data_IF_635418100802
#
_entry.id   IF_635418100802
#
_cell.length_a   1.000
_cell.length_b   1.000
_cell.length_c   1.000
_cell.angle_alpha   90.00
_cell.angle_beta   90.00
_cell.angle_gamma   90.00
#
_symmetry.space_group_name_H-M   'P 1'
#
loop_
_entity.id
_entity.type
_entity.pdbx_description
1 polymer ?
#
# COMPACT_ATOMS: atom_id res chain seq x y z
N UNK A 1 -15.69 9.00 -2.75
CA UNK A 1 -15.04 9.23 -1.75
C UNK A 1 -16.11 9.45 -0.71
N UNK A 2 -15.70 8.73 0.70
CA UNK A 2 -16.78 8.92 1.50
C UNK A 2 -16.06 9.49 3.02
N UNK A 3 -16.54 10.76 3.36
CA UNK A 3 -16.12 11.69 5.00
C UNK A 3 -16.90 10.62 6.25
N UNK A 4 -16.34 10.55 7.44
CA UNK A 4 -16.85 10.26 7.93
C UNK A 4 -16.17 11.31 9.37
N UNK A 5 -17.39 11.85 9.94
CA UNK A 5 -17.35 13.32 10.88
C UNK A 5 -18.08 12.48 12.44
N UNK A 6 -17.30 13.29 13.09
CA UNK A 6 -17.72 12.99 14.42
C UNK A 6 -17.09 13.35 15.99
N UNK A 7 -17.46 14.27 17.04
CA UNK A 7 -16.56 14.75 17.90
C UNK A 7 -15.14 13.41 18.05
N UNK A 8 -14.29 14.15 19.22
CA UNK A 8 -13.29 13.01 19.71
C UNK A 8 -13.71 12.31 20.42
N UNK A 9 -13.41 10.97 20.54
CA UNK A 9 -14.27 9.74 21.21
C UNK A 9 -15.58 9.07 20.37
N UNK A 10 -15.99 9.94 19.31
CA UNK A 10 -17.37 9.24 18.66
C UNK A 10 -17.16 7.81 18.27
N UNK A 11 -15.42 7.49 18.69
CA UNK A 11 -15.77 5.44 17.61
C UNK A 11 -15.47 5.70 16.23
N UNK A 12 -14.65 6.63 15.56
CA UNK A 12 -14.58 6.81 14.39
C UNK A 12 -13.35 6.20 13.82
N UNK A 13 -11.86 5.93 14.11
CA UNK A 13 -11.13 5.28 14.63
C UNK A 13 -10.97 3.70 15.03
N UNK A 14 -11.95 3.30 15.85
CA UNK A 14 -12.72 2.03 16.10
C UNK A 14 -13.63 1.59 14.88
N UNK A 15 -14.60 2.28 13.97
CA UNK A 15 -15.07 2.02 12.48
C UNK A 15 -14.46 1.67 11.67
N UNK A 16 -13.09 2.74 11.55
CA UNK A 16 -12.36 2.38 10.00
C UNK A 16 -11.28 1.17 10.70
N UNK A 17 -10.72 0.80 11.89
CA UNK A 17 -10.25 -0.81 12.18
C UNK A 17 -11.38 -1.41 12.16
N UNK A 18 -12.73 -1.71 12.40
CA UNK A 18 -13.61 -2.52 12.18
C UNK A 18 -13.49 -2.88 10.31
N UNK A 19 -13.87 -1.72 9.54
CA UNK A 19 -13.72 -1.71 8.51
C UNK A 19 -12.66 -2.40 7.67
N UNK A 20 -11.35 -2.24 8.48
CA UNK A 20 -10.32 -2.86 7.82
C UNK A 20 -9.44 -4.07 8.18
N UNK A 21 -10.60 -4.33 8.84
CA UNK A 21 -10.21 -5.96 9.79
C UNK A 21 -8.98 -6.19 10.53
N UNK A 22 -8.83 -4.99 11.06
CA UNK A 22 -7.89 -4.70 12.44
C UNK A 22 -8.32 -4.15 13.68
N UNK A 23 -9.67 -4.46 14.27
CA UNK A 23 -10.18 -4.45 15.54
C UNK A 23 -9.70 -5.19 16.13
N UNK A 24 -9.57 -5.06 17.58
CA UNK A 24 -9.47 -6.04 18.40
C UNK A 24 -10.51 -7.01 18.61
N UNK A 25 -9.74 -8.68 18.49
CA UNK A 25 -10.27 -9.18 18.94
C UNK A 25 -11.23 -9.72 20.31
N UNK A 26 -10.92 -8.64 21.20
CA UNK A 26 -11.39 -8.67 22.53
C UNK A 26 -12.65 -8.14 22.64
N UNK A 27 -12.71 -6.78 21.58
CA UNK A 27 -14.51 -6.61 21.99
C UNK A 27 -15.14 -7.30 21.03
N UNK A 28 -16.26 -7.34 21.53
CA UNK A 28 -18.01 -7.64 21.14
C UNK A 28 -18.18 -6.61 19.84
N UNK A 29 -18.72 -7.27 18.83
CA UNK A 29 -18.67 -6.94 17.28
C UNK A 29 -20.40 -7.72 17.29
N UNK A 30 -21.04 -6.45 16.51
CA UNK A 30 -22.10 -6.75 16.27
C UNK A 30 -22.46 -6.06 14.55
N UNK A 31 -23.30 -6.36 14.08
CA UNK A 31 -23.71 -6.35 12.78
C UNK A 31 -23.26 -7.37 11.41
N UNK A 32 -22.82 -6.93 10.13
CA UNK A 32 -22.20 -7.49 9.01
C UNK A 32 -21.59 -6.51 8.28
N UNK A 33 -20.36 -6.67 8.07
CA UNK A 33 -19.70 -6.51 6.93
C UNK A 33 -19.23 -6.83 5.63
N UNK A 34 -19.28 -6.60 4.66
CA UNK A 34 -19.03 -6.89 2.83
C UNK A 34 -18.29 -6.58 2.12
N UNK A 35 -17.25 -6.93 1.38
CA UNK A 35 -16.29 -6.22 0.54
C UNK A 35 -17.54 -7.18 -0.99
N UNK A 36 -17.90 -6.51 -1.66
CA UNK A 36 -18.02 -6.76 -3.07
C UNK A 36 -19.30 -8.07 -3.18
N UNK A 37 -20.10 -8.27 -1.62
CA UNK A 37 -21.05 -9.13 -1.12
C UNK A 37 -20.33 -10.16 -0.30
N UNK A 38 -19.19 -10.21 -0.48
CA UNK A 38 -18.30 -11.10 0.74
C UNK A 38 -18.02 -10.71 1.76
N UNK A 39 -18.32 -12.00 2.62
CA UNK A 39 -18.22 -11.65 4.08
C UNK A 39 -16.49 -11.46 4.31
N UNK A 40 -16.20 -10.90 5.58
CA UNK A 40 -14.95 -10.93 5.95
C UNK A 40 -13.94 -11.82 6.39
N UNK A 41 -15.14 -13.12 6.83
CA UNK A 41 -14.05 -14.50 7.24
C UNK A 41 -14.72 -15.30 5.59
N UNK A 42 -14.57 -14.57 4.82
CA UNK A 42 -14.66 -15.81 3.14
C UNK A 42 -12.75 -15.02 2.33
N UNK A 43 -12.51 -13.98 3.31
CA UNK A 43 -11.07 -14.18 2.89
C UNK A 43 -10.20 -13.37 3.79
N UNK A 44 -8.97 -12.93 3.71
CA UNK A 44 -8.24 -11.82 4.48
C UNK A 44 -8.60 -10.31 3.59
N UNK A 45 -9.03 -10.20 4.67
CA UNK A 45 -9.60 -8.58 5.00
C UNK A 45 -8.61 -7.33 4.82
N UNK A 46 -7.45 -7.77 5.74
CA UNK A 46 -6.69 -6.87 6.05
C UNK A 46 -5.46 -6.98 4.78
N UNK A 47 -5.46 -7.97 3.58
CA UNK A 47 -4.60 -8.03 2.17
C UNK A 47 -5.41 -7.36 1.19
N UNK A 48 -6.93 -7.12 1.02
CA UNK A 48 -7.74 -6.40 0.68
C UNK A 48 -8.30 -4.63 1.03
N UNK A 49 -7.87 -4.21 2.34
CA UNK A 49 -8.03 -3.61 2.99
C UNK A 49 -6.70 -2.94 3.51
N UNK A 50 -6.39 -0.96 3.28
CA UNK A 50 -5.50 -0.81 3.66
C UNK A 50 -5.98 0.11 5.28
N UNK A 51 -5.31 0.00 6.00
CA UNK A 51 -5.40 1.29 6.91
C UNK A 51 -4.30 1.97 7.27
N UNK A 52 -4.33 3.13 7.07
CA UNK A 52 -3.25 4.63 7.72
C UNK A 52 -3.59 5.18 8.74
N UNK A 53 -2.89 4.78 9.58
CA UNK A 53 -3.11 4.92 10.96
C UNK A 53 -3.12 6.64 11.37
N UNK A 54 -3.72 7.31 12.35
CA UNK A 54 -3.38 8.93 12.68
C UNK A 54 -1.56 8.81 12.85
N UNK A 55 -1.13 7.55 13.75
CA UNK A 55 0.48 8.19 13.90
C UNK A 55 1.05 7.71 12.69
N UNK A 56 2.28 8.40 11.86
CA UNK A 56 3.16 8.12 11.13
C UNK A 56 4.52 6.91 11.91
N UNK A 57 4.55 5.69 11.27
CA UNK A 57 5.44 5.35 11.98
C UNK A 57 6.79 4.65 10.93
N UNK A 58 7.50 5.71 10.91
CA UNK A 58 8.67 5.03 9.87
C UNK A 58 10.00 5.05 11.13
N UNK A 59 11.21 4.43 10.33
CA UNK A 59 12.34 4.14 10.73
C UNK A 59 13.02 5.78 10.31
N UNK A 60 13.08 6.51 11.94
CA UNK A 60 14.37 7.44 11.61
C UNK A 60 15.24 7.55 10.93
N UNK A 61 16.19 6.40 11.03
CA UNK A 61 17.56 6.45 10.53
C UNK A 61 17.21 5.75 8.53
N UNK A 62 16.21 5.86 8.41
CA UNK A 62 15.92 5.39 6.73
C UNK A 62 15.80 6.45 6.33
N UNK A 63 16.32 6.36 5.14
CA UNK A 63 15.56 7.36 3.94
C UNK A 63 14.25 7.44 3.28
N UNK A 64 13.83 8.20 3.22
CA UNK A 64 12.25 7.68 2.13
C UNK A 64 12.39 6.63 1.45
N UNK A 65 13.20 6.42 0.45
CA UNK A 65 13.57 5.54 -0.84
C UNK A 65 13.84 4.11 -0.06
N UNK A 66 14.51 3.79 0.88
CA UNK A 66 15.12 3.01 1.67
C UNK A 66 13.56 2.31 3.13
N UNK A 67 13.04 3.32 2.93
CA UNK A 67 11.84 2.92 3.76
C UNK A 67 10.81 2.42 2.49
N UNK A 68 10.23 3.16 1.45
CA UNK A 68 9.53 2.42 0.60
C UNK A 68 10.16 0.91 0.02
N UNK A 69 11.18 1.12 -0.45
CA UNK A 69 12.19 -0.39 -0.90
C UNK A 69 12.08 -1.26 0.28
N UNK A 70 11.86 -1.06 1.25
CA UNK A 70 11.62 -2.07 2.34
C UNK A 70 10.46 -2.82 2.88
N UNK A 71 9.45 -1.62 2.68
CA UNK A 71 8.29 -2.30 2.43
C UNK A 71 7.27 -2.82 1.29
N UNK A 72 8.03 -2.56 0.13
CA UNK A 72 7.96 -3.42 -1.27
C UNK A 72 8.29 -5.05 -1.03
N UNK A 73 9.64 -5.00 -0.62
CA UNK A 73 10.73 -6.58 -0.18
C UNK A 73 9.43 -7.32 1.32
N UNK A 74 9.41 -6.57 1.98
CA UNK A 74 8.52 -6.63 3.34
C UNK A 74 7.20 -7.37 2.28
N UNK A 75 5.98 -6.55 1.75
CA UNK A 75 5.09 -6.87 1.32
C UNK A 75 4.97 -8.75 0.48
N UNK A 76 6.37 -7.99 -0.25
CA UNK A 76 6.31 -9.95 -1.01
C UNK A 76 5.82 -9.37 -2.40
N UNK A 77 6.33 -9.92 -3.96
CA UNK A 77 6.12 -9.96 -4.97
C UNK A 77 4.56 -10.97 -5.14
N UNK A 78 4.49 -11.79 -3.79
CA UNK A 78 3.26 -12.70 -3.98
C UNK A 78 3.46 -13.23 -5.78
N UNK A 79 2.24 -13.54 -5.44
CA UNK A 79 1.77 -14.35 -6.71
C UNK A 79 1.53 -13.24 -7.81
N UNK A 80 1.87 -11.92 -7.76
CA UNK A 80 1.81 -11.15 -8.58
C UNK A 80 2.93 -11.51 -9.74
N UNK A 81 3.60 -12.18 -9.90
CA UNK A 81 4.64 -12.96 -11.08
C UNK A 81 3.58 -13.70 -11.38
N UNK A 82 2.85 -14.82 -11.42
CA UNK A 82 2.33 -15.61 -11.78
C UNK A 82 1.24 -15.02 -12.58
N UNK A 83 0.30 -14.24 -11.39
CA UNK A 83 -0.50 -13.55 -11.92
C UNK A 83 -0.62 -12.58 -13.70
N UNK A 84 1.02 -11.98 -13.35
CA UNK A 84 1.32 -11.24 -14.32
C UNK A 84 1.52 -11.82 -15.65
N UNK A 85 2.27 -12.89 -15.09
CA UNK A 85 2.63 -14.39 -16.30
C UNK A 85 1.25 -14.71 -17.23
N UNK A 86 0.55 -15.23 -16.46
CA UNK A 86 -0.70 -15.77 -16.58
C UNK A 86 -1.72 -14.77 -17.57
N UNK A 87 -1.40 -13.75 -17.22
CA UNK A 87 -2.08 -12.62 -17.74
C UNK A 87 -1.80 -12.54 -18.83
N UNK A 88 -0.54 -11.78 -19.06
CA UNK A 88 0.31 -12.04 -20.46
C UNK A 88 -0.15 -13.29 -21.26
N UNK A 89 -0.14 -14.38 -20.90
CA UNK A 89 -0.54 -15.35 -21.40
C UNK A 89 -1.41 -15.25 -22.64
N UNK A 90 -2.60 -14.50 -21.44
CA UNK A 90 -4.65 -14.82 -22.08
C UNK A 90 -4.69 -13.23 -22.81
N UNK A 91 -3.62 -12.38 -22.50
CA UNK A 91 -3.91 -11.50 -23.43
C UNK A 91 -3.53 -11.61 -25.16
N UNK A 92 -2.51 -12.43 -24.79
CA UNK A 92 -1.39 -13.07 -26.16
C UNK A 92 -2.88 -14.17 -26.95
N UNK A 93 -3.04 -14.90 -26.17
CA UNK A 93 -4.66 -15.62 -26.92
C UNK A 93 -5.72 -15.18 -26.94
N UNK A 94 -5.88 -13.95 -26.62
CA UNK A 94 -7.36 -13.06 -27.14
C UNK A 94 -6.84 -12.17 -28.03
N UNK A 95 -5.64 -12.05 -28.63
CA UNK A 95 -5.41 -11.20 -29.11
C UNK A 95 -5.07 -9.53 -28.61
N UNK A 96 -5.19 -9.26 -27.51
CA UNK A 96 -5.32 -8.38 -26.89
C UNK A 96 -4.16 -7.32 -27.17
N UNK A 97 -3.81 -6.07 -27.30
CA UNK A 97 -2.79 -5.52 -27.55
C UNK A 97 -3.21 -4.83 -26.13
N UNK A 98 -1.79 -4.60 -25.01
CA UNK A 98 -1.88 -3.88 -24.05
C UNK A 98 -1.40 -2.44 -24.23
N UNK A 99 -1.84 -1.43 -23.24
CA UNK A 99 -1.21 -0.01 -23.79
C UNK A 99 0.07 -0.60 -23.87
N UNK A 100 0.86 0.84 -24.52
CA UNK A 100 2.21 0.33 -24.65
C UNK A 100 3.00 0.80 -23.09
N UNK A 101 2.83 1.46 -22.34
CA UNK A 101 3.43 1.62 -21.37
C UNK A 101 3.41 0.98 -20.55
N UNK A 102 1.90 0.71 -20.33
CA UNK A 102 1.66 -0.36 -19.46
C UNK A 102 2.46 -1.57 -19.53
N UNK A 103 2.40 -2.05 -21.29
CA UNK A 103 3.20 -3.24 -21.30
C UNK A 103 4.42 -3.62 -21.05
N UNK A 104 5.67 -2.40 -21.23
CA UNK A 104 6.73 -1.71 -21.24
C UNK A 104 6.81 -2.01 -19.49
N UNK A 105 6.06 -1.27 -18.78
CA UNK A 105 6.02 -1.48 -17.21
C UNK A 105 6.12 -2.77 -16.66
N UNK A 106 4.79 -3.54 -17.13
CA UNK A 106 4.80 -4.87 -16.81
C UNK A 106 6.20 -5.56 -17.10
N UNK A 107 6.62 -5.44 -18.27
CA UNK A 107 7.41 -6.38 -18.29
C UNK A 107 8.85 -6.06 -17.17
N UNK A 108 9.01 -5.10 -17.37
CA UNK A 108 10.29 -4.28 -16.47
C UNK A 108 10.07 -5.06 -15.33
N UNK A 109 9.21 -5.41 -14.69
CA UNK A 109 8.71 -5.53 -13.05
C UNK A 109 8.92 -7.29 -13.29
N UNK A 110 8.70 -7.65 -14.78
CA UNK A 110 8.74 -9.32 -14.49
C UNK A 110 10.30 -9.58 -15.18
N UNK A 111 11.52 -9.29 -15.16
CA UNK A 111 12.59 -9.25 -15.56
C UNK A 111 13.22 -9.16 -13.69
N UNK A 112 13.55 -10.13 -13.34
CA UNK A 112 13.96 -10.50 -11.99
C UNK A 112 15.55 -9.72 -11.82
N UNK A 113 15.74 -9.27 -10.74
CA UNK A 113 16.81 -8.40 -9.91
C UNK A 113 16.63 -7.05 -9.68
N UNK A 114 15.48 -6.09 -10.50
CA UNK A 114 15.66 -4.46 -10.61
C UNK A 114 14.20 -4.04 -10.28
N UNK A 115 13.25 -4.96 -9.87
CA UNK A 115 11.48 -4.73 -9.74
C UNK A 115 11.27 -3.83 -8.41
N UNK A 116 12.39 -4.20 -7.61
CA UNK A 116 11.81 -3.31 -6.16
C UNK A 116 12.27 -1.65 -6.42
N UNK A 117 13.24 -1.54 -7.16
CA UNK A 117 13.57 -0.07 -7.42
C UNK A 117 12.46 0.28 -8.55
N UNK A 118 12.64 0.00 -9.61
CA UNK A 118 11.41 0.61 -10.34
C UNK A 118 10.10 0.49 -9.98
N UNK A 119 9.67 -0.05 -8.80
CA UNK A 119 7.77 -0.09 -8.20
C UNK A 119 8.05 1.16 -7.26
N UNK A 120 9.92 0.75 -6.73
CA UNK A 120 10.01 2.33 -5.56
C UNK A 120 9.74 3.40 -6.01
N UNK A 121 10.46 3.97 -7.01
CA UNK A 121 10.70 5.14 -7.91
C UNK A 121 9.06 6.06 -8.24
N UNK A 122 8.34 4.40 -8.99
CA UNK A 122 7.42 5.09 -9.62
C UNK A 122 6.22 5.48 -8.28
N UNK A 123 6.64 4.88 -7.42
CA UNK A 123 5.45 5.58 -6.29
C UNK A 123 6.04 6.72 -5.79
N UNK A 124 7.62 7.11 -5.60
CA UNK A 124 8.12 8.19 -5.19
C UNK A 124 7.63 9.33 -6.21
N UNK A 125 7.62 9.18 -7.34
CA UNK A 125 6.30 10.23 -8.25
C UNK A 125 5.27 10.52 -8.06
N UNK A 126 4.49 9.10 -7.89
CA UNK A 126 3.22 9.43 -7.75
C UNK A 126 2.83 10.48 -6.61
N UNK A 127 3.37 9.98 -5.33
CA UNK A 127 3.11 10.58 -4.09
C UNK A 127 4.02 12.02 -3.98
N UNK A 128 4.96 12.63 -4.63
CA UNK A 128 5.53 13.35 -5.31
C UNK A 128 6.67 13.47 -4.19
N UNK A 129 7.04 12.84 -3.62
CA UNK A 129 8.74 12.39 -2.74
C UNK A 129 9.79 12.30 -2.94
N UNK A 130 9.86 11.99 -4.64
CA UNK A 130 10.93 12.05 -5.47
C UNK A 130 12.13 13.05 -5.16
N UNK A 131 11.92 14.36 -4.75
CA UNK A 131 12.41 15.36 -4.15
C UNK A 131 13.41 15.32 -2.94
N UNK A 132 12.68 14.07 -1.98
CA UNK A 132 13.59 14.04 -0.60
C UNK A 132 13.32 12.78 -0.44
N UNK A 133 13.43 11.86 -1.49
CA UNK A 133 14.11 9.92 -1.67
C UNK A 133 15.16 9.78 -0.84
N UNK A 134 15.91 10.46 -0.87
CA UNK A 134 17.32 10.11 -0.57
C UNK A 134 17.19 11.20 0.70
N UNK A 135 16.49 11.80 1.13
CA UNK A 135 16.52 12.59 2.63
C UNK A 135 15.88 11.38 3.89
N UNK A 136 16.60 11.47 5.18
CA UNK A 136 16.08 10.63 5.86
C UNK A 136 14.76 11.32 6.32
N UNK A 137 14.09 10.06 6.93
CA UNK A 137 12.54 10.33 7.55
C UNK A 137 13.11 11.18 8.49
N UNK A 138 13.62 10.68 9.71
CA UNK A 138 13.76 11.51 10.88
C UNK A 138 12.36 11.24 11.91
N UNK A 139 12.91 11.85 13.07
CA UNK A 139 11.51 11.76 13.68
C UNK A 139 11.61 13.25 14.89
N UNK A 140 11.38 13.35 16.00
CA UNK A 140 11.61 13.78 16.88
C UNK A 140 12.97 14.58 17.52
N UNK A 141 13.74 13.99 17.38
CA UNK A 141 14.99 13.94 17.77
C UNK A 141 16.42 14.22 16.62
N UNK A 142 15.81 13.49 15.94
CA UNK A 142 16.68 13.80 14.57
C UNK A 142 15.81 14.47 13.12
N UNK A 143 16.68 15.27 12.40
CA UNK A 143 16.18 16.03 11.69
C UNK A 143 15.77 15.33 10.66
N UNK A 144 14.63 15.16 9.66
CA UNK A 144 14.37 14.99 8.60
C UNK A 144 13.21 15.50 7.58
N UNK A 145 12.51 14.74 7.16
CA UNK A 145 11.43 15.20 5.91
C UNK A 145 10.37 16.18 6.79
N UNK A 146 9.29 16.57 6.38
CA UNK A 146 8.38 18.02 6.65
C UNK A 146 7.39 16.45 6.99
N UNK A 147 6.78 17.01 8.24
CA UNK A 147 5.20 16.04 8.51
C UNK A 147 3.74 16.04 7.51
N UNK A 148 4.41 16.82 6.27
CA UNK A 148 3.37 16.52 5.16
C UNK A 148 4.14 15.44 4.09
N UNK A 149 5.41 15.17 4.73
CA UNK A 149 6.23 14.60 3.54
C UNK A 149 5.90 12.94 4.27
N UNK A 150 6.16 13.36 5.54
CA UNK A 150 6.33 12.17 6.22
C UNK A 150 4.76 11.24 6.29
N UNK A 151 3.91 12.06 6.15
CA UNK A 151 2.44 11.65 6.19
C UNK A 151 2.22 11.21 5.24
N UNK A 152 2.60 10.98 3.64
CA UNK A 152 2.73 10.58 2.34
C UNK A 152 3.46 9.17 2.34
N UNK A 153 4.57 9.44 3.11
CA UNK A 153 5.63 8.10 2.50
C UNK A 153 5.35 6.68 3.49
#
# INVERSE_FOLDING_TARGET
>A
MTLLLGPPGSGKTTLLLALAGKLDSDLKVSGKVTYNGHGMNEFVAQRSAAYISQHDLHIAEMTVRETLAFSARCQGIGSRYDMLTELSRREKAANIKPDPDLDVYMKAISVGGQDTNIITDYILKILGLDICADTMVGDDMLRGISGGQRKRA
#
